data_IF_709347609190
#
_entry.id   IF_709347609190
#
_cell.length_a   1.000
_cell.length_b   1.000
_cell.length_c   1.000
_cell.angle_alpha   90.00
_cell.angle_beta   90.00
_cell.angle_gamma   90.00
#
_symmetry.space_group_name_H-M   'P 1'
#
loop_
_entity.id
_entity.type
_entity.pdbx_description
1 polymer ?
#
# COMPACT_ATOMS: atom_id res chain seq x y z
N UNK A 1 -25.15 -36.06 -13.71
CA UNK A 1 -24.20 -34.59 -14.68
C UNK A 1 -22.83 -34.39 -14.37
N UNK A 2 -22.31 -35.25 -15.56
CA UNK A 2 -20.58 -34.85 -15.56
C UNK A 2 -20.27 -33.42 -15.25
N UNK A 3 -19.48 -32.80 -14.19
CA UNK A 3 -19.23 -31.67 -13.84
C UNK A 3 -17.92 -31.13 -14.85
N UNK A 4 -18.28 -30.61 -16.26
CA UNK A 4 -17.43 -30.43 -16.82
C UNK A 4 -16.00 -29.57 -15.20
N UNK A 5 -15.23 -29.86 -15.40
CA UNK A 5 -14.18 -29.27 -15.11
C UNK A 5 -13.81 -27.98 -15.97
N UNK A 6 -14.04 -26.83 -15.95
CA UNK A 6 -13.82 -26.15 -17.04
C UNK A 6 -12.16 -25.66 -16.69
N UNK A 7 -11.76 -26.29 -17.57
CA UNK A 7 -10.27 -25.85 -17.44
C UNK A 7 -10.41 -24.60 -17.41
N UNK A 8 -9.52 -23.85 -16.37
CA UNK A 8 -9.49 -22.48 -15.91
C UNK A 8 -8.19 -22.00 -16.78
N UNK A 9 -8.86 -20.99 -17.76
CA UNK A 9 -7.90 -21.02 -18.62
C UNK A 9 -6.61 -19.80 -17.93
N UNK A 10 -5.82 -20.24 -17.61
CA UNK A 10 -4.72 -19.73 -16.86
C UNK A 10 -4.46 -18.09 -17.33
N UNK A 11 -4.27 -18.30 -18.50
CA UNK A 11 -4.02 -16.67 -19.50
C UNK A 11 -5.10 -15.85 -19.33
N UNK A 12 -6.72 -16.51 -19.06
CA UNK A 12 -7.52 -15.38 -19.28
C UNK A 12 -7.69 -14.89 -17.35
N UNK A 13 -7.52 -15.46 -16.66
CA UNK A 13 -7.02 -15.44 -15.18
C UNK A 13 -5.90 -14.43 -15.24
N UNK A 14 -4.53 -14.36 -15.63
CA UNK A 14 -4.09 -14.00 -15.18
C UNK A 14 -4.07 -12.25 -16.29
N UNK A 15 -4.89 -12.23 -17.39
CA UNK A 15 -4.84 -11.43 -17.72
C UNK A 15 -6.18 -9.87 -16.99
N UNK A 16 -7.14 -11.21 -16.65
CA UNK A 16 -8.22 -10.24 -15.28
C UNK A 16 -7.53 -9.73 -13.75
N UNK A 17 -6.71 -10.65 -13.56
CA UNK A 17 -5.80 -10.48 -12.24
C UNK A 17 -5.22 -8.74 -12.82
N UNK A 18 -4.19 -8.99 -14.06
CA UNK A 18 -3.26 -7.63 -14.41
C UNK A 18 -4.36 -6.65 -14.74
N UNK A 19 -5.41 -6.67 -14.90
CA UNK A 19 -6.30 -5.23 -15.25
C UNK A 19 -7.10 -4.85 -13.73
N UNK A 20 -7.29 -5.80 -12.40
CA UNK A 20 -7.33 -5.36 -10.96
C UNK A 20 -6.68 -4.76 -10.44
N UNK A 21 -5.24 -5.49 -10.47
CA UNK A 21 -4.18 -4.82 -9.54
C UNK A 21 -3.80 -3.07 -10.69
N UNK A 22 -4.14 -3.20 -11.86
CA UNK A 22 -4.15 -1.72 -12.70
C UNK A 22 -5.26 -0.53 -11.76
N UNK A 23 -6.38 -1.18 -12.11
CA UNK A 23 -7.53 -0.31 -11.45
C UNK A 23 -6.98 -0.34 -9.94
N UNK A 24 -6.82 -0.94 -8.91
CA UNK A 24 -6.59 -1.06 -7.44
C UNK A 24 -5.48 0.13 -7.61
N UNK A 25 -4.29 0.39 -8.03
CA UNK A 25 -3.59 1.06 -7.65
C UNK A 25 -3.26 2.48 -8.46
N UNK A 26 -4.84 2.78 -9.78
CA UNK A 26 -5.30 4.08 -10.31
C UNK A 26 -6.28 4.38 -9.18
N UNK A 27 -6.98 3.42 -8.65
CA UNK A 27 -8.28 4.08 -7.38
C UNK A 27 -7.16 4.57 -6.22
N UNK A 28 -6.29 3.91 -5.81
CA UNK A 28 -5.23 4.08 -4.59
C UNK A 28 -4.56 5.19 -4.95
N UNK A 29 -4.24 5.43 -6.25
CA UNK A 29 -3.67 6.96 -6.66
C UNK A 29 -4.86 8.27 -6.76
N UNK A 30 -5.92 8.43 -6.73
CA UNK A 30 -6.91 8.96 -7.41
C UNK A 30 -7.43 9.40 -5.48
N UNK A 31 -7.58 8.38 -4.52
CA UNK A 31 -7.98 8.61 -3.62
C UNK A 31 -6.82 9.46 -2.43
N UNK A 32 -5.22 8.91 -2.42
CA UNK A 32 -4.21 9.53 -2.29
C UNK A 32 -4.05 11.10 -2.37
N UNK A 33 -4.23 11.04 -3.51
CA UNK A 33 -4.59 12.82 -4.49
C UNK A 33 -5.85 13.55 -3.96
N UNK A 34 -6.46 12.66 -3.93
CA UNK A 34 -7.86 13.29 -2.81
C UNK A 34 -7.71 13.71 -1.52
N UNK A 35 -7.14 12.87 -0.76
CA UNK A 35 -6.67 13.14 0.65
C UNK A 35 -5.86 14.32 0.61
N UNK A 36 -4.78 14.27 -0.49
CA UNK A 36 -3.46 15.12 -0.60
C UNK A 36 -4.07 17.08 -0.87
N UNK A 37 -5.01 17.15 -1.28
CA UNK A 37 -6.29 18.23 -2.05
C UNK A 37 -7.14 18.86 -0.85
N UNK A 38 -7.34 18.03 -0.32
CA UNK A 38 -8.12 17.86 1.10
C UNK A 38 -7.58 18.21 2.28
N UNK A 39 -5.90 17.80 2.15
CA UNK A 39 -5.42 18.08 3.15
C UNK A 39 -4.95 19.64 3.23
N UNK A 40 -4.58 19.77 1.43
CA UNK A 40 -4.59 21.06 1.40
C UNK A 40 -5.44 22.26 1.08
N UNK A 41 -6.23 22.07 1.57
CA UNK A 41 -7.64 22.59 2.08
C UNK A 41 -7.85 23.35 0.04
N UNK A 42 -7.49 22.79 -0.62
CA UNK A 42 -7.93 22.79 -2.17
C UNK A 42 -9.69 22.00 -2.18
N UNK A 43 -10.31 23.28 -2.20
CA UNK A 43 -11.84 22.35 -3.01
C UNK A 43 -11.98 22.18 -4.35
N UNK A 44 -12.41 21.34 -4.84
CA UNK A 44 -13.09 22.11 -6.40
C UNK A 44 -14.75 23.14 -6.47
N UNK A 45 -15.34 22.31 -5.34
CA UNK A 45 -16.28 22.67 -4.72
C UNK A 45 -15.93 24.18 -4.27
N UNK A 46 -16.09 25.50 -5.00
CA UNK A 46 -16.11 26.82 -4.28
C UNK A 46 -16.67 27.20 -2.70
N UNK A 47 -16.90 25.93 -1.80
CA UNK A 47 -17.58 26.19 -0.14
C UNK A 47 -15.85 25.97 0.88
N UNK A 48 -15.47 26.73 0.96
CA UNK A 48 -14.29 26.90 2.07
C UNK A 48 -14.80 26.26 3.24
N UNK A 49 -14.74 24.97 3.63
CA UNK A 49 -14.74 24.07 4.68
C UNK A 49 -13.08 23.88 4.86
N UNK A 50 -12.71 24.59 6.28
CA UNK A 50 -11.28 24.18 6.65
C UNK A 50 -10.44 22.92 6.16
N UNK A 51 -9.46 23.44 5.57
CA UNK A 51 -8.42 22.18 5.44
C UNK A 51 -8.28 20.96 6.57
N UNK A 52 -9.50 20.22 6.99
CA UNK A 52 -9.42 19.17 8.34
C UNK A 52 -10.10 18.08 6.88
N UNK A 53 -9.11 16.90 6.45
CA UNK A 53 -8.99 15.15 6.13
C UNK A 53 -10.53 14.99 7.05
N UNK A 54 -11.67 14.52 6.08
CA UNK A 54 -12.31 13.97 6.58
C UNK A 54 -12.31 12.62 7.70
N UNK A 55 -12.25 13.13 8.96
CA UNK A 55 -11.74 11.70 9.51
C UNK A 55 -12.38 10.24 9.23
N UNK A 56 -13.54 10.18 8.98
CA UNK A 56 -14.62 8.97 8.49
C UNK A 56 -14.31 8.42 7.02
N UNK A 57 -14.02 9.45 6.12
CA UNK A 57 -14.20 9.10 5.03
C UNK A 57 -12.48 8.64 5.22
N UNK A 58 -11.51 9.06 5.39
CA UNK A 58 -10.17 8.60 5.80
C UNK A 58 -10.46 6.87 6.46
N UNK A 59 -10.88 6.66 7.48
CA UNK A 59 -11.20 5.54 8.23
C UNK A 59 -11.61 4.83 6.93
N UNK A 60 -12.61 4.62 6.79
CA UNK A 60 -13.66 3.79 5.49
C UNK A 60 -12.64 3.30 4.16
N UNK A 61 -12.21 4.29 3.89
CA UNK A 61 -10.54 4.68 2.90
C UNK A 61 -9.73 3.03 3.36
N UNK A 62 -9.27 3.44 4.80
CA UNK A 62 -8.17 2.19 5.24
C UNK A 62 -8.79 1.34 5.33
N UNK A 63 -9.53 1.01 5.73
CA UNK A 63 -10.41 -0.49 5.92
C UNK A 63 -10.67 -0.89 4.79
N UNK A 64 -11.47 -0.16 3.58
CA UNK A 64 -11.38 -0.35 2.38
C UNK A 64 -10.22 -0.89 1.74
N UNK A 65 -9.13 -0.40 1.62
CA UNK A 65 -7.64 -0.69 1.38
C UNK A 65 -7.26 -1.61 2.12
N UNK A 66 -7.37 -1.87 3.24
CA UNK A 66 -6.97 -3.05 4.09
C UNK A 66 -7.58 -4.57 3.71
N UNK A 67 -8.94 -4.10 3.09
CA UNK A 67 -9.72 -5.71 2.80
C UNK A 67 -9.24 -5.94 1.54
N UNK A 68 -9.52 -5.18 0.77
CA UNK A 68 -8.53 -5.19 -1.18
C UNK A 68 -7.22 -5.73 -0.71
N UNK A 69 -6.41 -5.26 0.00
CA UNK A 69 -5.36 -6.29 0.74
C UNK A 69 -4.98 -7.59 0.70
N UNK A 70 -6.00 -7.51 1.82
CA UNK A 70 -6.18 -9.13 2.07
C UNK A 70 -7.15 -9.77 1.29
N UNK A 71 -8.26 -9.44 0.33
CA UNK A 71 -8.30 -10.30 -0.82
C UNK A 71 -7.02 -10.45 -1.63
N UNK A 72 -6.75 -9.70 -1.87
CA UNK A 72 -5.40 -9.84 -2.88
C UNK A 72 -4.83 -10.45 -2.47
N UNK A 73 -4.21 -10.88 -0.67
CA UNK A 73 -2.97 -11.76 -0.65
C UNK A 73 -4.00 -13.07 -0.58
N UNK A 74 -5.35 -13.48 -0.05
CA UNK A 74 -5.87 -14.86 0.10
C UNK A 74 -6.26 -15.06 -1.25
N UNK A 75 -6.04 -14.42 -2.73
CA UNK A 75 -6.36 -14.94 -4.21
C UNK A 75 -5.20 -15.59 -4.77
N UNK A 76 -3.81 -15.13 -4.12
CA UNK A 76 -2.72 -14.76 -4.93
C UNK A 76 -2.75 -14.14 -5.96
N UNK A 77 -3.02 -12.95 -5.67
CA UNK A 77 -2.62 -11.71 -6.31
C UNK A 77 -1.88 -10.94 -6.03
N UNK A 78 -1.51 -11.13 -4.92
CA UNK A 78 -0.56 -9.81 -4.73
C UNK A 78 0.93 -9.76 -5.20
N UNK A 79 1.25 -11.00 -5.58
CA UNK A 79 2.72 -10.99 -5.61
C UNK A 79 2.65 -12.39 -7.47
N UNK A 80 2.98 -12.00 -8.70
CA UNK A 80 2.62 -12.50 -9.93
C UNK A 80 2.98 -14.02 -9.49
N UNK A 81 2.63 -14.61 -8.43
CA UNK A 81 3.23 -16.23 -8.49
C UNK A 81 4.69 -16.12 -7.74
N UNK A 82 5.34 -15.29 -7.97
CA UNK A 82 7.21 -15.79 -6.96
C UNK A 82 6.90 -16.13 -6.15
N UNK A 83 5.80 -15.95 -5.21
CA UNK A 83 5.90 -16.73 -3.57
C UNK A 83 5.30 -18.32 -4.40
N UNK A 84 5.03 -18.79 -5.48
CA UNK A 84 4.60 -19.95 -6.09
C UNK A 84 6.06 -20.29 -6.67
N UNK A 85 6.97 -19.84 -7.12
CA UNK A 85 7.97 -20.15 -7.67
C UNK A 85 9.03 -20.67 -7.28
N UNK A 86 9.59 -19.38 -6.31
CA UNK A 86 10.75 -19.34 -5.35
C UNK A 86 10.61 -20.27 -3.80
N UNK A 87 11.72 -21.21 -4.15
CA UNK A 87 12.20 -22.14 -2.94
C UNK A 87 12.73 -21.22 -1.63
N UNK A 88 13.33 -20.26 -2.05
CA UNK A 88 13.61 -19.38 -0.91
C UNK A 88 13.02 -17.61 -1.17
N UNK A 89 12.43 -17.01 0.23
CA UNK A 89 11.72 -16.18 0.45
C UNK A 89 12.57 -15.30 -0.48
N UNK A 90 12.50 -14.49 -1.42
CA UNK A 90 13.08 -13.47 -2.01
C UNK A 90 12.82 -12.06 -1.38
N UNK A 91 13.97 -11.82 0.04
CA UNK A 91 14.18 -10.57 0.71
C UNK A 91 14.24 -9.11 0.40
N UNK A 92 15.45 -9.99 -0.62
CA UNK A 92 16.07 -8.33 -1.42
C UNK A 92 14.75 -7.15 -2.01
N UNK A 93 14.03 -8.51 -2.70
CA UNK A 93 13.01 -7.77 -3.55
C UNK A 93 11.82 -6.52 -2.84
N UNK A 94 11.39 -7.13 -1.46
CA UNK A 94 10.26 -6.64 -0.30
C UNK A 94 11.64 -6.00 0.25
N UNK A 95 12.63 -5.97 0.27
CA UNK A 95 13.39 -4.77 1.20
C UNK A 95 13.29 -3.65 0.17
N UNK A 96 13.92 -3.92 -1.02
CA UNK A 96 13.73 -2.05 -1.90
C UNK A 96 12.14 -1.74 -2.18
N UNK A 97 11.10 -2.44 -2.41
CA UNK A 97 9.98 -2.19 -1.98
C UNK A 97 9.53 -1.65 -1.07
N UNK A 98 10.17 -2.27 0.29
CA UNK A 98 9.35 -1.23 1.18
C UNK A 98 10.02 -0.22 1.68
N UNK A 99 11.28 -0.03 1.16
CA UNK A 99 12.33 0.86 1.32
C UNK A 99 11.28 2.28 0.08
N UNK A 100 11.03 1.98 -1.30
CA UNK A 100 10.55 2.61 -1.68
C UNK A 100 9.19 3.70 -1.31
N UNK A 101 8.78 2.28 -1.02
CA UNK A 101 7.52 2.93 -0.54
C UNK A 101 7.46 3.76 1.30
N UNK A 102 8.95 3.59 2.09
CA UNK A 102 8.96 4.59 2.91
C UNK A 102 9.14 5.86 2.33
N UNK A 103 10.12 5.81 1.97
CA UNK A 103 10.66 7.06 0.97
C UNK A 103 9.67 7.83 0.33
N UNK A 104 8.85 7.57 -0.61
CA UNK A 104 7.39 8.00 -1.29
C UNK A 104 6.40 8.27 -0.30
N UNK A 105 6.10 7.73 1.37
CA UNK A 105 5.43 7.60 2.25
C UNK A 105 6.18 9.42 3.15
N UNK A 106 6.68 9.42 3.10
CA UNK A 106 8.15 10.44 4.05
C UNK A 106 7.68 11.54 2.79
N UNK A 107 7.79 11.78 1.69
CA UNK A 107 7.35 12.69 0.67
C UNK A 107 6.44 13.67 1.42
N UNK A 108 5.38 12.57 0.93
CA UNK A 108 4.11 12.66 0.79
C UNK A 108 3.77 13.50 2.36
N UNK A 109 4.33 12.97 3.65
CA UNK A 109 3.87 13.71 4.97
C UNK A 109 4.83 14.89 4.87
N UNK A 110 6.23 14.77 4.19
CA UNK A 110 7.10 16.39 4.26
C UNK A 110 6.33 17.36 3.19
N UNK A 111 5.82 17.12 2.08
CA UNK A 111 4.89 17.71 1.28
C UNK A 111 3.55 18.53 2.29
N UNK A 112 2.76 17.73 2.73
CA UNK A 112 1.41 18.15 3.37
C UNK A 112 2.11 18.71 4.82
N UNK A 113 2.90 18.33 5.51
CA UNK A 113 3.77 20.00 6.62
C UNK A 113 4.11 20.58 6.39
N UNK A 114 4.78 20.53 4.97
CA UNK A 114 5.31 22.20 4.60
C UNK A 114 4.39 23.00 3.70
N UNK A 115 3.01 22.52 3.74
CA UNK A 115 2.12 23.19 3.12
C UNK A 115 0.83 23.66 4.22
N UNK A 116 0.78 23.02 5.11
CA UNK A 116 -0.10 23.13 6.09
C UNK A 116 0.82 24.50 7.12
N UNK A 117 2.21 24.59 7.20
CA UNK A 117 2.98 26.07 7.50
C UNK A 117 2.41 26.12 9.41
N UNK A 118 1.60 25.49 9.87
CA UNK A 118 1.08 26.19 11.18
C UNK A 118 2.28 25.01 12.38
N UNK A 119 2.91 24.31 11.89
CA UNK A 119 3.63 23.50 13.26
C UNK A 119 4.73 24.32 12.73
N UNK A 120 5.32 24.89 12.00
CA UNK A 120 6.50 25.60 11.33
C UNK A 120 7.25 27.19 12.23
N UNK A 121 5.65 27.40 12.92
CA UNK A 121 5.43 28.92 13.33
C UNK A 121 6.89 29.11 14.01
N UNK A 122 7.65 29.70 13.79
CA UNK A 122 8.63 30.44 15.56
C UNK A 122 9.89 29.28 15.22
N UNK A 123 10.03 28.05 14.79
CA UNK A 123 11.06 27.32 14.42
C UNK A 123 11.90 27.78 13.06
N UNK A 124 13.56 27.19 13.55
CA UNK A 124 14.31 28.14 12.84
C UNK A 124 14.79 27.04 11.65
N UNK A 125 15.40 27.39 10.93
CA UNK A 125 15.54 26.14 9.49
C UNK A 125 16.52 25.38 9.96
N UNK A 126 17.38 25.18 10.91
CA UNK A 126 18.21 24.01 11.40
C UNK A 126 17.13 22.70 12.34
N UNK A 127 15.89 23.36 12.66
CA UNK A 127 14.57 22.47 13.42
C UNK A 127 14.46 21.96 12.31
N UNK A 128 13.77 22.68 11.59
CA UNK A 128 12.57 22.28 10.50
C UNK A 128 13.62 20.86 9.49
N UNK A 129 14.85 21.35 9.87
CA UNK A 129 15.69 20.23 8.47
C UNK A 129 15.84 18.95 9.68
N UNK A 130 15.84 19.17 10.93
CA UNK A 130 15.90 17.99 11.95
C UNK A 130 14.51 16.93 11.98
N UNK A 131 13.38 17.57 11.50
CA UNK A 131 12.30 16.99 12.02
C UNK A 131 12.55 16.35 10.82
N UNK A 132 12.28 17.00 9.61
CA UNK A 132 11.99 16.27 8.26
C UNK A 132 13.34 15.00 8.26
N UNK A 133 14.51 15.21 8.46
CA UNK A 133 15.41 13.95 8.80
C UNK A 133 14.75 12.70 9.63
N UNK A 134 14.70 13.18 10.90
CA UNK A 134 13.75 12.00 11.96
C UNK A 134 12.54 11.31 11.17
N UNK A 135 11.61 12.20 10.49
CA UNK A 135 10.49 11.65 9.80
C UNK A 135 11.30 10.44 8.78
N UNK A 136 12.32 10.55 8.31
CA UNK A 136 12.54 9.89 7.07
C UNK A 136 13.25 8.33 7.16
N UNK A 137 14.00 9.15 8.43
CA UNK A 137 14.54 7.74 9.61
C UNK A 137 13.79 6.86 10.03
N UNK A 138 12.90 7.02 10.66
CA UNK A 138 11.53 6.75 10.75
C UNK A 138 10.71 5.63 9.97
N UNK A 139 10.07 6.70 9.05
CA UNK A 139 9.22 5.90 8.08
C UNK A 139 10.03 4.75 7.40
N UNK A 140 10.88 5.28 6.48
CA UNK A 140 11.45 4.10 6.17
C UNK A 140 11.70 2.93 6.62
N UNK A 141 12.39 2.65 7.86
CA UNK A 141 12.49 1.55 8.15
C UNK A 141 10.89 0.72 8.96
N UNK A 142 10.51 1.39 9.60
CA UNK A 142 8.82 1.02 9.98
C UNK A 142 8.18 0.39 8.49
N UNK A 143 7.86 1.35 7.60
CA UNK A 143 7.66 0.73 6.26
C UNK A 143 7.99 -0.15 5.77
N UNK A 144 9.84 -0.65 5.63
CA UNK A 144 9.75 -1.34 5.52
C UNK A 144 9.77 -3.16 5.79
N UNK A 145 10.33 -2.54 7.48
CA UNK A 145 10.04 -3.89 8.10
C UNK A 145 8.38 -4.33 8.44
N UNK A 146 6.88 -3.35 8.36
CA UNK A 146 6.35 -3.67 7.58
C UNK A 146 5.67 -4.44 6.57
N UNK A 147 6.23 -4.20 5.57
CA UNK A 147 6.38 -4.37 4.17
C UNK A 147 6.76 -6.47 3.98
N UNK A 148 8.04 -6.33 4.69
CA UNK A 148 8.96 -7.61 5.38
C UNK A 148 8.19 -8.60 6.45
N UNK A 149 6.95 -8.13 7.24
CA UNK A 149 6.55 -8.90 7.88
C UNK A 149 5.28 -9.33 6.98
N UNK A 150 4.61 -8.32 6.25
CA UNK A 150 3.23 -8.76 5.84
C UNK A 150 3.47 -9.82 4.35
N UNK A 151 4.91 -9.80 3.79
CA UNK A 151 5.24 -10.39 2.82
C UNK A 151 5.54 -11.96 3.00
N UNK A 152 6.11 -12.08 4.54
CA UNK A 152 6.62 -13.13 4.89
C UNK A 152 5.12 -14.04 5.92
N UNK A 153 4.68 -13.81 6.04
CA UNK A 153 3.75 -13.97 6.78
C UNK A 153 2.98 -14.48 5.87
N UNK A 154 2.54 -13.79 4.53
CA UNK A 154 1.71 -13.95 2.87
C UNK A 154 2.56 -15.39 2.65
N UNK A 155 3.79 -15.12 2.45
CA UNK A 155 4.88 -16.40 1.97
C UNK A 155 4.96 -17.69 3.01
N UNK A 156 4.87 -17.75 4.38
CA UNK A 156 4.12 -18.92 5.23
C UNK A 156 2.75 -19.25 4.82
N UNK A 157 1.66 -18.71 5.50
CA UNK A 157 0.67 -19.27 4.58
C UNK A 157 0.60 -19.81 3.47
N UNK A 158 1.57 -19.19 2.33
CA UNK A 158 1.55 -19.93 0.92
C UNK A 158 2.31 -20.88 0.96
N UNK A 159 2.99 -21.10 1.68
CA UNK A 159 3.77 -22.76 2.20
C UNK A 159 3.44 -23.70 2.36
N UNK A 160 2.09 -23.35 3.70
CA UNK A 160 1.63 -24.02 4.68
C UNK A 160 0.27 -24.98 3.51
N UNK A 161 -0.36 -23.79 2.90
CA UNK A 161 -1.21 -24.40 1.77
C UNK A 161 -0.73 -25.22 0.80
N UNK A 162 0.19 -25.46 0.32
CA UNK A 162 0.91 -26.17 -0.58
C UNK A 162 0.99 -27.65 -0.07
N UNK A 163 2.07 -27.53 1.38
CA UNK A 163 2.08 -28.59 1.95
C UNK A 163 0.40 -29.73 2.32
N UNK A 164 -0.57 -29.23 2.56
CA UNK A 164 -1.49 -29.61 2.67
C UNK A 164 -2.53 -29.69 1.48
N UNK A 165 -1.93 -29.52 0.32
CA UNK A 165 -2.41 -29.58 -0.90
C UNK A 165 -1.32 -31.30 -1.52
N UNK A 166 -0.46 -31.74 -0.84
CA UNK A 166 0.40 -32.85 -1.07
C UNK A 166 0.11 -33.33 -0.79
N UNK A 167 -0.35 -33.44 0.80
CA UNK A 167 -1.14 -34.85 1.45
C UNK A 167 -1.94 -35.23 1.33
N UNK A 168 -3.35 -34.89 0.61
CA UNK A 168 -4.07 -35.02 -0.09
C UNK A 168 -4.15 -35.94 -1.43
#
# INVERSE_FOLDING_TARGET
MKLIRKAKDERVVAEINRIYKVGFYFLTAGILADLVLQALGISVQNETIGGAVNLVEFAVVMLAQLFCIVLMARKGMMDDNAFAEADCYPWKHYLVQGALGGVAASVVVCVLQCATGAVWVGMGVPAILLVFAAQLLLTVPLTTVLVLLLTYASFRYAKRRRAGTEEE
#
